data_IF_946550279339
#
_entry.id   IF_946550279339
#
_cell.length_a   1.000
_cell.length_b   1.000
_cell.length_c   1.000
_cell.angle_alpha   90.00
_cell.angle_beta   90.00
_cell.angle_gamma   90.00
#
_symmetry.space_group_name_H-M   'P 1'
#
loop_
_entity.id
_entity.type
_entity.pdbx_description
1 polymer ?
#
# COMPACT_ATOMS: atom_id res chain seq x y z
N UNK A 1 18.44 -14.43 -20.88
CA UNK A 1 18.04 -13.97 -19.89
C UNK A 1 16.54 -13.49 -20.46
N UNK A 2 16.95 -12.40 -21.27
CA UNK A 2 15.46 -12.33 -21.91
C UNK A 2 14.33 -13.66 -22.47
N UNK A 3 14.56 -14.26 -23.36
CA UNK A 3 14.04 -15.28 -23.96
C UNK A 3 13.41 -16.16 -22.47
N UNK A 4 14.03 -16.49 -21.96
CA UNK A 4 13.48 -16.99 -20.65
C UNK A 4 12.74 -16.42 -19.42
N UNK A 5 11.87 -15.10 -19.51
CA UNK A 5 11.18 -14.28 -19.18
C UNK A 5 9.76 -13.63 -20.40
N UNK A 6 10.14 -14.46 -21.66
CA UNK A 6 9.47 -14.02 -22.75
C UNK A 6 8.24 -13.81 -22.88
N UNK A 7 7.41 -14.96 -21.76
CA UNK A 7 5.87 -15.13 -20.83
C UNK A 7 5.13 -13.93 -20.29
N UNK A 8 6.28 -13.59 -19.23
CA UNK A 8 6.14 -12.63 -18.47
C UNK A 8 6.00 -11.33 -19.19
N UNK A 9 7.16 -10.68 -19.95
CA UNK A 9 7.48 -9.33 -20.84
C UNK A 9 6.47 -9.55 -22.07
N UNK A 10 5.52 -10.33 -22.51
CA UNK A 10 4.34 -10.16 -23.18
C UNK A 10 2.91 -10.42 -22.55
N UNK A 11 2.95 -10.18 -21.36
CA UNK A 11 1.80 -9.87 -20.17
C UNK A 11 0.96 -9.40 -20.90
N UNK A 12 1.21 -7.56 -21.10
CA UNK A 12 0.24 -6.61 -21.60
C UNK A 12 0.32 -6.85 -22.62
N UNK A 13 0.39 -7.59 -23.72
CA UNK A 13 -0.36 -8.22 -24.63
C UNK A 13 -1.65 -8.85 -24.56
N UNK A 14 -1.48 -9.89 -23.79
CA UNK A 14 -2.45 -10.92 -23.33
C UNK A 14 -4.02 -9.88 -22.53
N UNK A 15 -3.34 -8.99 -21.48
CA UNK A 15 -4.33 -8.70 -20.94
C UNK A 15 -3.90 -6.73 -20.85
N UNK A 16 -4.61 -5.87 -21.65
CA UNK A 16 -4.69 -4.59 -21.79
C UNK A 16 -4.97 -3.82 -20.33
N UNK A 17 -5.28 -4.02 -19.25
CA UNK A 17 -4.70 -3.65 -17.91
C UNK A 17 -3.80 -3.66 -17.45
N UNK A 18 -2.93 -4.28 -18.12
CA UNK A 18 -1.38 -4.07 -18.13
C UNK A 18 -0.74 -3.28 -18.79
N UNK A 19 0.03 -2.48 -17.82
CA UNK A 19 1.60 -1.71 -18.73
C UNK A 19 2.53 -1.94 -19.14
N UNK A 20 2.55 -1.83 -20.25
CA UNK A 20 4.09 -2.40 -21.12
C UNK A 20 5.20 -2.57 -20.16
N UNK A 21 5.20 -1.38 -19.51
CA UNK A 21 6.18 -1.35 -18.18
C UNK A 21 5.92 -0.87 -16.49
N UNK A 22 6.80 -0.86 -15.88
CA UNK A 22 6.15 -1.18 -14.74
C UNK A 22 6.74 0.20 -13.96
N UNK A 23 6.80 0.77 -14.64
CA UNK A 23 7.54 2.58 -14.55
C UNK A 23 6.74 3.11 -13.31
N UNK A 24 5.66 2.93 -12.99
CA UNK A 24 4.39 3.05 -11.87
C UNK A 24 4.98 2.70 -10.44
N UNK A 25 4.97 1.30 -10.63
CA UNK A 25 5.42 0.41 -9.77
C UNK A 25 7.04 0.71 -9.45
N UNK A 26 7.28 0.83 -9.77
CA UNK A 26 9.05 1.12 -9.82
C UNK A 26 9.37 2.54 -8.96
N UNK A 27 8.60 3.89 -9.60
CA UNK A 27 8.47 4.74 -8.79
C UNK A 27 7.74 4.86 -7.22
N UNK A 28 6.73 4.02 -7.25
CA UNK A 28 5.99 3.69 -5.96
C UNK A 28 7.10 2.91 -5.01
N UNK A 29 7.82 2.21 -5.42
CA UNK A 29 8.80 1.70 -4.69
C UNK A 29 10.36 2.20 -4.47
N UNK A 30 10.35 3.41 -4.75
CA UNK A 30 11.61 4.11 -4.82
C UNK A 30 11.41 5.15 -3.20
N UNK A 31 10.25 5.36 -2.59
CA UNK A 31 9.83 5.43 -1.13
C UNK A 31 10.80 4.91 -0.53
N UNK A 32 10.31 2.88 -0.38
CA UNK A 32 11.00 2.22 0.46
C UNK A 32 12.40 2.14 0.15
N UNK A 33 12.82 2.31 -1.25
CA UNK A 33 14.01 1.87 -1.37
C UNK A 33 15.12 3.10 -0.50
N UNK A 34 14.38 4.38 -0.52
CA UNK A 34 15.28 5.13 0.08
C UNK A 34 15.01 5.25 1.60
N UNK A 35 13.86 5.24 2.11
CA UNK A 35 13.53 4.69 3.52
C UNK A 35 14.37 3.42 4.10
N UNK A 36 14.50 2.70 3.60
CA UNK A 36 15.86 1.70 3.87
C UNK A 36 17.11 1.95 4.01
N UNK A 37 17.96 3.05 3.33
CA UNK A 37 18.77 3.63 3.71
C UNK A 37 19.03 4.60 5.16
N UNK A 38 17.83 4.85 5.60
CA UNK A 38 17.22 6.01 6.72
C UNK A 38 16.90 5.42 8.17
N UNK A 39 16.44 4.01 7.75
CA UNK A 39 15.96 3.10 8.98
C UNK A 39 17.49 2.67 9.72
N UNK A 40 17.50 3.24 10.66
CA UNK A 40 18.29 2.69 11.36
C UNK A 40 18.21 1.34 12.33
N UNK A 41 16.63 1.05 12.24
CA UNK A 41 16.57 0.22 13.14
C UNK A 41 15.73 -1.49 12.17
N UNK A 42 15.74 -1.22 10.58
CA UNK A 42 15.23 -2.14 10.28
C UNK A 42 16.60 -3.31 9.63
N UNK A 43 16.65 -4.33 10.50
CA UNK A 43 17.29 -5.19 10.32
C UNK A 43 16.87 -6.77 10.16
N UNK A 44 15.97 -7.12 10.89
CA UNK A 44 15.04 -7.92 11.33
C UNK A 44 13.95 -8.34 9.76
N UNK A 45 13.97 -9.99 9.52
CA UNK A 45 12.74 -10.12 8.73
C UNK A 45 11.30 -9.52 9.17
N UNK A 46 11.30 -9.45 10.59
CA UNK A 46 10.21 -9.12 11.05
C UNK A 46 9.78 -7.84 11.33
N UNK A 47 10.80 -6.86 11.42
CA UNK A 47 10.76 -5.51 10.74
C UNK A 47 10.44 -4.97 9.37
N UNK A 48 11.18 -5.94 8.61
CA UNK A 48 10.73 -6.36 7.19
C UNK A 48 9.44 -6.19 6.87
N UNK A 49 8.93 -6.92 7.46
CA UNK A 49 7.08 -7.22 7.25
C UNK A 49 6.42 -5.77 7.56
N UNK A 50 6.57 -5.47 8.85
CA UNK A 50 5.78 -4.59 9.31
C UNK A 50 6.23 -3.39 9.11
N UNK A 51 6.80 -3.47 8.21
CA UNK A 51 7.31 -2.12 7.66
C UNK A 51 6.67 -2.37 5.87
N UNK A 52 6.84 -3.52 5.45
CA UNK A 52 5.64 -3.34 4.45
C UNK A 52 4.22 -3.88 4.48
N UNK A 53 3.77 -3.80 5.87
CA UNK A 53 1.91 -3.79 5.83
C UNK A 53 2.22 -2.24 5.75
N UNK A 54 2.87 -1.58 6.55
CA UNK A 54 2.82 -0.20 6.95
C UNK A 54 2.73 0.45 5.59
N UNK A 55 4.27 0.55 4.47
CA UNK A 55 3.73 1.28 3.09
C UNK A 55 2.65 0.44 2.24
N UNK A 56 2.09 -0.86 2.34
CA UNK A 56 0.86 -1.28 1.54
C UNK A 56 -0.12 -0.04 2.39
N UNK A 57 -0.56 -0.05 3.58
CA UNK A 57 -1.78 0.73 4.15
C UNK A 57 -1.47 2.14 3.58
N UNK A 58 0.20 2.56 3.35
CA UNK A 58 -0.55 3.96 2.76
C UNK A 58 -0.27 4.41 1.43
N UNK A 59 0.19 3.33 1.09
CA UNK A 59 0.05 3.30 -0.72
C UNK A 59 -1.83 3.01 -0.97
N UNK A 60 -2.52 2.14 -0.24
CA UNK A 60 -3.93 2.32 -0.46
C UNK A 60 -4.81 3.53 -0.07
N UNK A 61 -4.09 3.96 1.20
CA UNK A 61 -4.91 5.46 1.27
C UNK A 61 -4.71 6.31 0.55
N UNK A 62 -3.23 6.59 -0.58
CA UNK A 62 -2.92 7.11 -1.09
C UNK A 62 -3.53 7.01 -2.88
N UNK A 63 -4.12 5.82 -3.33
CA UNK A 63 -4.52 5.24 -4.19
C UNK A 63 -5.92 5.73 -4.13
N UNK A 64 -6.73 6.01 -2.90
CA UNK A 64 -7.92 6.01 -2.48
C UNK A 64 -8.30 7.58 -2.84
N UNK A 65 -7.27 8.44 -2.92
CA UNK A 65 -7.09 9.69 -2.36
C UNK A 65 -7.15 10.68 -0.86
N UNK A 66 -7.46 9.67 -0.22
CA UNK A 66 -6.97 9.98 1.41
C UNK A 66 -5.92 10.39 1.30
N UNK A 67 -5.82 11.59 2.19
CA UNK A 67 -4.49 11.47 3.32
C UNK A 67 -3.83 10.59 4.24
N UNK A 68 -2.56 10.12 3.99
CA UNK A 68 -2.51 8.79 4.67
C UNK A 68 -2.19 9.20 6.36
N UNK A 69 -1.74 10.36 6.62
CA UNK A 69 -1.73 10.69 7.84
C UNK A 69 -2.84 10.98 8.96
N UNK A 70 -4.38 11.35 8.03
CA UNK A 70 -5.69 11.49 8.42
C UNK A 70 -6.12 9.57 8.44
N UNK A 71 -5.69 9.12 7.69
CA UNK A 71 -6.18 7.61 7.39
C UNK A 71 -5.40 6.90 8.91
N UNK A 72 -4.37 6.95 9.07
CA UNK A 72 -3.04 5.83 9.83
C UNK A 72 -3.93 6.89 11.36
N UNK A 73 -4.59 7.84 11.65
CA UNK A 73 -4.82 8.83 12.88
C UNK A 73 -6.28 8.23 13.64
N UNK A 74 -6.97 7.39 12.19
CA UNK A 74 -8.17 7.57 12.37
C UNK A 74 -8.31 6.20 12.83
N UNK A 75 -7.61 5.15 12.22
CA UNK A 75 -7.32 3.69 12.41
C UNK A 75 -6.92 3.80 13.26
N UNK A 76 -5.69 4.13 14.22
CA UNK A 76 -4.85 4.22 15.28
C UNK A 76 -5.71 4.63 16.68
N UNK A 77 -6.58 5.91 16.16
CA UNK A 77 -7.53 5.78 17.43
C UNK A 77 -8.88 4.71 17.79
N UNK A 78 -9.19 3.85 16.72
CA UNK A 78 -10.28 2.98 16.58
C UNK A 78 -9.67 1.64 16.90
N UNK A 79 -8.32 1.33 16.38
CA UNK A 79 -8.14 -0.27 16.47
C UNK A 79 -8.14 -0.79 17.56
N UNK A 80 -7.77 -0.01 18.47
CA UNK A 80 -7.72 -1.14 20.05
C UNK A 80 -9.28 -1.19 20.75
N UNK A 81 -10.09 -1.24 19.93
CA UNK A 81 -11.65 -1.13 20.82
C UNK A 81 -12.08 -1.15 19.71
N UNK A 82 -11.66 -2.07 18.17
CA UNK A 82 -12.76 -2.07 16.92
C UNK A 82 -12.69 -4.10 17.16
N UNK A 83 -13.94 -4.46 16.34
CA UNK A 83 -14.32 -5.86 16.46
C UNK A 83 -13.05 -5.82 15.56
N UNK A 84 -12.57 -7.42 16.01
CA UNK A 84 -11.61 -8.39 14.94
C UNK A 84 -12.10 -8.29 13.63
N UNK A 85 -13.78 -8.88 13.29
CA UNK A 85 -14.53 -9.27 12.77
C UNK A 85 -14.98 -8.64 12.21
N UNK A 86 -14.72 -7.25 11.92
CA UNK A 86 -15.28 -5.99 11.29
C UNK A 86 -13.96 -4.90 11.19
N UNK A 87 -12.95 -5.67 11.03
CA UNK A 87 -11.61 -4.62 10.56
C UNK A 87 -11.62 -4.03 8.80
N UNK A 88 -12.57 -4.35 8.37
CA UNK A 88 -12.71 -3.57 6.79
C UNK A 88 -13.73 -2.73 7.36
N UNK A 89 -14.07 -2.03 7.86
CA UNK A 89 -14.57 -0.61 8.41
C UNK A 89 -13.35 0.31 8.56
N UNK A 90 -12.07 -0.31 8.83
CA UNK A 90 -11.24 0.31 9.20
C UNK A 90 -10.37 0.90 7.83
N UNK A 91 -10.78 0.11 6.57
CA UNK A 91 -10.15 0.40 5.57
C UNK A 91 -10.52 1.51 4.32
N UNK A 92 -9.46 2.07 3.43
CA UNK A 92 -9.32 3.59 3.31
C UNK A 92 -10.79 4.10 2.80
N UNK A 93 -11.32 3.32 1.70
CA UNK A 93 -12.48 3.56 0.97
C UNK A 93 -13.58 3.67 2.37
N UNK A 94 -13.88 3.08 3.12
CA UNK A 94 -15.46 2.80 4.52
C UNK A 94 -14.92 3.96 4.89
N UNK A 95 -13.74 4.73 5.57
CA UNK A 95 -13.45 5.74 6.55
C UNK A 95 -13.45 7.03 5.89
N UNK A 96 -13.27 7.16 4.05
CA UNK A 96 -13.61 8.08 3.72
C UNK A 96 -15.16 8.39 3.24
N UNK A 97 -16.24 7.16 3.09
CA UNK A 97 -17.57 7.20 3.18
C UNK A 97 -17.93 7.62 4.36
N UNK A 98 -17.33 7.22 5.75
CA UNK A 98 -18.07 8.05 7.02
C UNK A 98 -18.26 9.43 7.29
N UNK A 99 -17.21 9.95 6.45
CA UNK A 99 -16.82 11.65 6.59
C UNK A 99 -17.90 12.14 6.05
N UNK A 100 -18.24 11.58 4.55
CA UNK A 100 -19.33 12.22 3.85
C UNK A 100 -20.62 12.09 4.37
N UNK A 101 -21.31 11.49 5.34
CA UNK A 101 -22.63 10.97 6.27
C UNK A 101 -22.75 11.91 7.27
N UNK A 102 -21.19 12.12 8.25
CA UNK A 102 -21.28 13.11 9.13
C UNK A 102 -21.37 14.63 8.58
N UNK A 103 -21.01 15.33 7.23
CA UNK A 103 -21.29 16.30 6.68
C UNK A 103 -22.46 16.85 6.14
#
# INVERSE_FOLDING_TARGET
YALNRWDALNTFVQDGRAEIDNNAVERALRAVALGRKNYLFAGSESGGERAAAMYSLIGTAKLNGIEPETYLREVFTRIADHPVNQIDDLLPWNIASSKLHEA
#
